data_IF_143317206815
#
_entry.id   IF_143317206815
#
_cell.length_a   1.000
_cell.length_b   1.000
_cell.length_c   1.000
_cell.angle_alpha   90.00
_cell.angle_beta   90.00
_cell.angle_gamma   90.00
#
_symmetry.space_group_name_H-M   'P 1'
#
loop_
_entity.id
_entity.type
_entity.pdbx_description
1 polymer ?
#
# COMPACT_ATOMS: atom_id res chain seq x y z
N UNK A 1 29.68 -26.98 -16.99
CA UNK A 1 29.97 -26.00 -17.86
C UNK A 1 28.80 -25.17 -16.74
N UNK A 2 29.42 -24.22 -16.10
CA UNK A 2 29.15 -23.18 -15.19
C UNK A 2 27.84 -22.56 -16.06
N UNK A 3 26.33 -22.44 -16.31
CA UNK A 3 25.86 -20.84 -17.16
C UNK A 3 26.18 -20.20 -16.61
N UNK A 4 27.13 -19.12 -16.99
CA UNK A 4 27.01 -17.73 -16.41
C UNK A 4 25.87 -17.24 -16.33
N UNK A 5 25.16 -16.97 -15.45
CA UNK A 5 23.73 -16.73 -15.00
C UNK A 5 24.26 -14.97 -15.83
N UNK A 6 23.79 -14.48 -17.00
CA UNK A 6 23.89 -13.69 -17.68
C UNK A 6 22.45 -12.53 -16.71
N UNK A 7 23.78 -11.27 -16.39
CA UNK A 7 23.29 -10.68 -15.31
C UNK A 7 22.08 -9.75 -15.65
N UNK A 8 20.68 -10.75 -14.99
CA UNK A 8 19.62 -9.54 -15.21
C UNK A 8 19.18 -8.25 -15.93
N UNK A 9 18.65 -8.06 -16.33
CA UNK A 9 18.79 -6.31 -16.73
C UNK A 9 18.17 -5.29 -15.42
N UNK A 10 18.82 -4.72 -14.77
CA UNK A 10 18.22 -3.99 -13.65
C UNK A 10 17.18 -3.13 -14.61
N UNK A 11 16.51 -3.02 -15.56
CA UNK A 11 15.20 -2.40 -15.78
C UNK A 11 14.08 -3.53 -15.71
N UNK A 12 14.24 -4.22 -15.96
CA UNK A 12 12.91 -5.33 -15.64
C UNK A 12 12.46 -5.10 -14.24
N UNK A 13 13.59 -5.03 -13.08
CA UNK A 13 13.02 -5.00 -11.54
C UNK A 13 12.46 -3.51 -11.83
N UNK A 14 12.79 -2.31 -12.19
CA UNK A 14 12.68 -1.05 -11.82
C UNK A 14 10.74 -1.48 -12.52
N UNK A 15 11.18 -2.01 -13.91
CA UNK A 15 9.80 -1.84 -14.27
C UNK A 15 8.35 -2.51 -13.77
N UNK A 16 9.13 -3.57 -13.30
CA UNK A 16 8.07 -4.34 -11.91
C UNK A 16 7.41 -3.53 -11.27
N UNK A 17 8.92 -2.67 -10.21
CA UNK A 17 8.27 -2.06 -9.22
C UNK A 17 7.05 -1.04 -9.57
N UNK A 18 7.39 -0.19 -10.23
CA UNK A 18 6.45 1.44 -11.32
C UNK A 18 5.40 0.48 -11.53
N UNK A 19 5.38 -0.41 -12.59
CA UNK A 19 4.18 -0.80 -12.63
C UNK A 19 2.98 -1.25 -11.90
N UNK A 20 3.53 -1.33 -10.71
CA UNK A 20 2.57 -2.12 -9.96
C UNK A 20 1.78 -0.50 -9.49
N UNK A 21 2.63 0.92 -9.03
CA UNK A 21 2.55 1.99 -9.08
C UNK A 21 1.20 2.43 -9.82
N UNK A 22 1.11 1.73 -11.30
CA UNK A 22 0.14 2.78 -12.23
C UNK A 22 -1.83 1.66 -11.84
N UNK A 23 -2.15 1.74 -10.49
CA UNK A 23 -2.91 1.20 -10.44
C UNK A 23 -4.44 2.11 -11.44
N UNK A 24 -4.17 3.27 -11.33
CA UNK A 24 -5.16 3.75 -12.55
C UNK A 24 -5.36 3.61 -13.77
N UNK A 25 -4.04 3.37 -14.39
CA UNK A 25 -3.88 2.80 -15.96
C UNK A 25 -4.52 1.54 -16.04
N UNK A 26 -5.70 1.14 -15.38
CA UNK A 26 -5.89 -0.01 -15.95
C UNK A 26 -6.87 -0.34 -16.87
N UNK A 27 -7.29 -1.62 -17.96
CA UNK A 27 -8.44 -2.19 -18.48
C UNK A 27 -9.51 -2.74 -17.98
N UNK A 28 -10.27 -2.05 -17.90
CA UNK A 28 -11.89 -2.79 -17.24
C UNK A 28 -12.43 -4.33 -18.56
N UNK A 29 -12.17 -5.44 -18.11
CA UNK A 29 -12.07 -6.28 -18.53
C UNK A 29 -13.22 -7.61 -17.68
N UNK A 30 -13.82 -6.80 -17.02
CA UNK A 30 -14.64 -7.44 -16.26
C UNK A 30 -14.17 -7.77 -14.87
N UNK A 31 -12.75 -6.76 -14.72
CA UNK A 31 -11.77 -6.55 -13.79
C UNK A 31 -11.08 -5.71 -14.09
N UNK A 32 -10.41 -5.05 -13.10
CA UNK A 32 -9.05 -4.04 -13.55
C UNK A 32 -8.26 -4.76 -14.03
N UNK A 33 -7.73 -4.87 -15.18
CA UNK A 33 -6.62 -5.38 -16.02
C UNK A 33 -4.94 -4.36 -15.36
N UNK A 34 -4.17 -4.30 -14.88
CA UNK A 34 -3.47 -3.23 -14.18
C UNK A 34 -2.11 -3.38 -15.29
N UNK A 35 -0.85 -2.57 -15.33
CA UNK A 35 0.16 -2.83 -16.41
C UNK A 35 1.09 -3.53 -15.26
N UNK A 36 0.86 -4.13 -14.05
CA UNK A 36 2.13 -4.90 -13.62
C UNK A 36 1.62 -6.45 -14.12
N UNK A 37 0.23 -6.47 -14.04
CA UNK A 37 -0.22 -8.00 -14.42
C UNK A 37 -0.27 -8.42 -15.72
N UNK A 38 -0.05 -6.95 -16.85
CA UNK A 38 0.57 -7.30 -18.28
C UNK A 38 2.15 -7.64 -18.79
N UNK A 39 2.78 -7.01 -17.66
CA UNK A 39 3.97 -7.31 -17.38
C UNK A 39 4.57 -8.42 -16.92
N UNK A 40 4.12 -9.03 -15.71
CA UNK A 40 4.42 -10.21 -15.49
C UNK A 40 3.76 -11.42 -16.29
N UNK A 41 2.77 -11.74 -17.02
CA UNK A 41 2.05 -12.08 -18.15
C UNK A 41 3.37 -12.28 -19.09
N UNK A 42 3.81 -11.07 -19.36
CA UNK A 42 4.90 -11.22 -20.82
C UNK A 42 6.63 -11.80 -20.47
N UNK A 43 6.88 -11.87 -18.87
CA UNK A 43 7.63 -12.08 -18.41
C UNK A 43 7.60 -13.68 -18.23
N UNK A 44 6.67 -14.27 -17.62
CA UNK A 44 5.74 -15.56 -17.79
C UNK A 44 6.31 -16.58 -18.93
N UNK A 45 5.80 -15.87 -20.01
CA UNK A 45 6.00 -16.51 -21.24
C UNK A 45 7.26 -16.65 -21.95
N UNK A 46 8.05 -15.47 -21.72
CA UNK A 46 9.26 -15.99 -22.09
C UNK A 46 10.71 -17.09 -20.83
N UNK A 47 9.57 -16.98 -19.39
CA UNK A 47 10.51 -17.22 -18.41
C UNK A 47 9.94 -18.97 -18.18
N UNK A 48 8.67 -19.44 -18.86
CA UNK A 48 8.03 -20.25 -18.30
C UNK A 48 9.17 -21.82 -18.00
N UNK A 49 9.74 -21.85 -19.11
CA UNK A 49 10.97 -23.15 -19.24
C UNK A 49 11.43 -23.05 -17.77
N UNK A 50 11.94 -21.89 -17.17
CA UNK A 50 12.57 -21.96 -16.17
C UNK A 50 11.78 -21.55 -14.70
N UNK A 51 10.47 -21.64 -14.82
CA UNK A 51 9.49 -20.69 -13.79
C UNK A 51 9.18 -22.10 -12.48
N UNK A 52 9.31 -21.83 -12.02
CA UNK A 52 9.17 -22.47 -10.35
C UNK A 52 8.90 -21.95 -9.02
N UNK A 53 8.32 -22.90 -8.39
CA UNK A 53 7.72 -22.24 -6.79
C UNK A 53 8.66 -22.50 -6.01
N UNK A 54 8.93 -21.10 -5.10
CA UNK A 54 10.28 -21.19 -4.29
C UNK A 54 9.35 -21.59 -2.92
N UNK A 55 9.98 -22.30 -1.86
CA UNK A 55 9.64 -23.21 -0.73
C UNK A 55 8.98 -21.74 -0.01
N UNK A 56 7.63 -21.92 0.60
CA UNK A 56 6.89 -20.92 1.53
C UNK A 56 7.63 -21.25 2.68
N UNK A 57 7.48 -20.07 3.09
CA UNK A 57 7.66 -19.56 5.00
C UNK A 57 6.45 -19.51 5.48
N UNK A 58 6.93 -19.93 6.62
CA UNK A 58 4.98 -19.89 7.79
C UNK A 58 4.43 -18.35 7.32
N UNK A 59 4.56 -17.64 7.36
CA UNK A 59 3.73 -16.44 7.30
C UNK A 59 3.27 -16.99 5.59
N UNK A 60 3.79 -17.22 4.70
CA UNK A 60 3.32 -17.41 3.59
C UNK A 60 1.97 -18.58 3.78
N UNK A 61 2.32 -19.78 4.07
CA UNK A 61 1.21 -20.50 4.68
C UNK A 61 0.05 -20.45 5.41
N UNK A 62 0.43 -19.36 6.31
CA UNK A 62 -0.54 -18.55 6.60
C UNK A 62 -1.45 -17.97 6.58
N UNK A 63 -1.03 -16.97 5.62
CA UNK A 63 -1.58 -16.07 4.20
C UNK A 63 -2.48 -16.92 3.44
N UNK A 64 -2.17 -17.97 2.74
CA UNK A 64 -2.87 -18.93 2.32
C UNK A 64 -3.92 -19.62 2.65
N UNK A 65 -3.91 -20.06 3.96
CA UNK A 65 -4.49 -20.45 5.54
C UNK A 65 -5.81 -19.77 5.34
N UNK A 66 -5.67 -18.27 5.36
CA UNK A 66 -6.84 -17.37 5.48
C UNK A 66 -7.55 -16.87 4.48
N UNK A 67 -6.56 -16.64 3.09
CA UNK A 67 -7.33 -16.45 1.78
C UNK A 67 -7.90 -17.76 1.12
N UNK A 68 -7.92 -18.94 1.42
CA UNK A 68 -8.83 -20.33 1.58
C UNK A 68 -10.02 -20.18 2.22
N UNK A 69 -9.63 -19.75 3.62
CA UNK A 69 -11.47 -19.84 4.31
C UNK A 69 -11.58 -18.72 3.91
N UNK A 70 -11.45 -17.57 3.68
CA UNK A 70 -12.07 -16.53 3.26
C UNK A 70 -12.93 -16.40 1.59
N UNK A 71 -12.12 -17.39 1.10
CA UNK A 71 -12.62 -17.81 -0.28
C UNK A 71 -13.96 -18.61 -0.29
N UNK A 72 -13.60 -19.44 0.82
CA UNK A 72 -14.68 -20.38 1.43
C UNK A 72 -16.08 -20.26 1.56
N UNK A 73 -15.85 -18.47 2.52
CA UNK A 73 -17.06 -18.04 3.24
C UNK A 73 -17.98 -17.40 1.66
N UNK A 74 -17.75 -17.70 0.54
CA UNK A 74 -18.37 -17.40 -0.66
C UNK A 74 -19.66 -18.56 -0.97
N UNK A 75 -19.58 -19.81 -0.14
CA UNK A 75 -20.54 -20.68 -0.06
C UNK A 75 -21.70 -20.37 0.54
N UNK A 76 -21.82 -19.27 1.40
CA UNK A 76 -22.80 -18.92 2.18
C UNK A 76 -23.05 -17.36 1.98
N UNK A 77 -22.42 -16.93 0.74
CA UNK A 77 -22.75 -15.48 0.34
C UNK A 77 -24.23 -15.25 -0.60
N UNK A 78 -25.00 -13.77 -0.11
CA UNK A 78 -26.07 -13.44 -1.07
C UNK A 78 -26.03 -13.39 -2.13
N UNK A 79 -24.65 -12.51 -2.27
CA UNK A 79 -23.94 -12.19 -3.62
C UNK A 79 -23.10 -13.07 -3.93
N UNK A 80 -23.55 -14.29 -4.82
CA UNK A 80 -21.91 -15.09 -5.31
C UNK A 80 -21.35 -14.68 -5.72
N UNK A 81 -21.95 -14.11 -7.07
CA UNK A 81 -21.44 -13.44 -8.20
C UNK A 81 -19.96 -12.23 -8.08
N UNK A 82 -20.06 -11.40 -6.58
CA UNK A 82 -19.21 -10.66 -6.21
C UNK A 82 -18.32 -11.47 -5.51
N UNK A 83 -18.34 -12.41 -4.71
CA UNK A 83 -17.63 -13.75 -4.42
C UNK A 83 -16.62 -14.35 -5.34
N UNK A 84 -17.34 -14.54 -6.39
CA UNK A 84 -16.53 -15.50 -7.34
C UNK A 84 -15.56 -14.31 -7.80
N UNK A 85 -15.77 -13.10 -7.97
CA UNK A 85 -14.96 -12.38 -8.55
C UNK A 85 -13.71 -12.14 -7.69
N UNK A 86 -14.33 -11.83 -6.32
CA UNK A 86 -12.96 -11.95 -5.30
C UNK A 86 -12.12 -13.06 -5.50
N UNK A 87 -12.42 -14.08 -5.28
CA UNK A 87 -11.86 -15.47 -5.24
C UNK A 87 -10.96 -15.26 -7.10
N UNK A 88 -11.17 -15.41 -7.98
CA UNK A 88 -10.40 -14.81 -9.49
C UNK A 88 -9.43 -13.40 -8.58
N UNK A 89 -9.68 -12.43 -8.57
CA UNK A 89 -8.75 -11.70 -7.77
C UNK A 89 -7.82 -11.97 -7.07
N UNK A 90 -8.11 -12.90 -5.96
CA UNK A 90 -7.52 -13.59 -5.16
C UNK A 90 -6.46 -14.39 -6.14
N UNK A 91 -7.17 -15.43 -7.06
CA UNK A 91 -6.18 -16.40 -7.78
C UNK A 91 -4.68 -15.25 -8.50
N UNK A 92 -5.41 -14.36 -8.92
CA UNK A 92 -4.76 -12.97 -9.81
C UNK A 92 -3.30 -12.69 -8.81
N UNK A 93 -4.02 -12.19 -7.85
CA UNK A 93 -2.96 -11.66 -6.64
C UNK A 93 -1.87 -12.59 -6.56
N UNK A 94 -2.35 -13.88 -5.89
CA UNK A 94 -1.44 -15.09 -5.75
C UNK A 94 -0.44 -15.29 -6.59
N UNK A 95 -0.90 -15.44 -7.88
CA UNK A 95 -0.08 -15.88 -9.03
C UNK A 95 0.44 -14.31 -9.48
N UNK A 96 0.50 -13.11 -9.26
CA UNK A 96 1.21 -12.29 -9.31
C UNK A 96 2.55 -12.49 -8.14
N UNK A 97 2.08 -12.88 -6.84
CA UNK A 97 2.92 -12.73 -5.90
C UNK A 97 4.02 -13.57 -6.00
N UNK A 98 3.69 -15.19 -6.97
CA UNK A 98 5.08 -15.77 -6.94
C UNK A 98 5.55 -15.58 -8.14
N UNK A 99 5.07 -14.57 -9.09
CA UNK A 99 5.48 -14.01 -10.28
C UNK A 99 6.79 -12.90 -9.11
N UNK A 100 6.28 -12.33 -8.62
CA UNK A 100 7.21 -11.09 -8.05
C UNK A 100 8.31 -11.75 -7.02
N UNK A 101 7.87 -13.09 -6.46
CA UNK A 101 8.92 -14.10 -6.05
C UNK A 101 10.21 -14.53 -6.71
N UNK A 102 9.77 -15.05 -8.29
CA UNK A 102 10.29 -15.60 -9.31
C UNK A 102 11.35 -14.59 -9.73
N UNK A 103 10.96 -13.24 -9.84
CA UNK A 103 11.44 -12.14 -10.88
C UNK A 103 12.43 -11.25 -9.84
N UNK A 104 12.25 -11.23 -8.49
CA UNK A 104 13.09 -11.02 -7.31
C UNK A 104 14.22 -11.79 -6.81
N UNK A 105 13.99 -13.34 -7.26
CA UNK A 105 15.28 -14.01 -6.91
C UNK A 105 16.55 -13.63 -7.62
N UNK A 106 16.14 -13.06 -9.06
CA UNK A 106 17.09 -13.48 -9.66
C UNK A 106 18.15 -12.10 -9.19
N UNK A 107 17.85 -11.24 -8.67
CA UNK A 107 17.84 -10.25 -8.13
C UNK A 107 19.01 -9.51 -6.96
N UNK A 108 20.07 -8.89 -6.90
CA UNK A 108 20.69 -9.15 -5.06
C UNK A 108 19.75 -7.55 -4.50
N UNK A 109 19.62 -7.84 -3.06
CA UNK A 109 19.06 -6.93 -2.48
C UNK A 109 19.46 -5.35 -3.17
N UNK A 110 20.76 -5.38 -2.71
CA UNK A 110 20.84 -3.91 -3.34
C UNK A 110 20.11 -3.52 -4.70
N UNK A 111 20.07 -4.44 -5.57
CA UNK A 111 19.35 -3.92 -7.29
C UNK A 111 17.81 -3.64 -7.30
N UNK A 112 17.38 -4.42 -6.20
CA UNK A 112 16.08 -4.33 -5.27
C UNK A 112 15.47 -2.70 -5.13
N UNK A 113 16.50 -2.67 -3.71
CA UNK A 113 16.54 -1.40 -3.00
C UNK A 113 16.60 -0.21 -4.34
N UNK A 114 18.16 -0.08 -5.22
CA UNK A 114 18.22 0.52 -6.12
C UNK A 114 16.75 1.01 -7.19
N UNK A 115 16.24 0.03 -7.66
CA UNK A 115 14.80 -0.03 -8.11
C UNK A 115 13.48 0.47 -6.93
N UNK A 116 13.33 0.31 -6.24
CA UNK A 116 12.53 1.22 -5.27
C UNK A 116 12.72 2.49 -5.49
N UNK A 117 14.16 2.73 -4.73
CA UNK A 117 14.81 4.02 -5.19
C UNK A 117 14.32 4.68 -6.20
N UNK A 118 14.63 4.41 -7.20
CA UNK A 118 14.33 4.96 -8.75
C UNK A 118 12.93 5.18 -9.00
N UNK A 119 11.89 4.18 -8.96
CA UNK A 119 10.71 4.14 -9.26
C UNK A 119 9.56 4.90 -7.99
N UNK A 120 10.44 5.05 -6.83
CA UNK A 120 9.40 6.16 -5.89
C UNK A 120 10.10 7.45 -6.26
N UNK A 121 10.86 8.07 -6.87
CA UNK A 121 11.21 8.91 -7.82
C UNK A 121 10.54 9.28 -8.94
N UNK A 122 10.07 8.15 -9.16
CA UNK A 122 9.33 8.88 -10.82
C UNK A 122 8.01 8.92 -10.89
N UNK A 123 7.88 7.76 -9.81
CA UNK A 123 5.92 7.62 -9.08
C UNK A 123 5.61 9.06 -8.59
N UNK A 124 6.50 9.37 -7.54
CA UNK A 124 6.32 10.83 -6.87
C UNK A 124 6.40 12.38 -7.50
N UNK A 125 7.12 11.98 -8.25
CA UNK A 125 7.46 13.00 -9.58
C UNK A 125 6.26 13.00 -10.20
N UNK A 126 6.01 12.29 -10.76
CA UNK A 126 4.38 12.37 -11.99
C UNK A 126 3.68 12.68 -11.21
N UNK A 127 3.25 12.14 -10.08
CA UNK A 127 2.30 12.24 -9.45
C UNK A 127 2.07 13.43 -8.72
N UNK A 128 2.79 14.65 -8.36
CA UNK A 128 2.94 15.74 -8.24
C UNK A 128 2.82 16.48 -9.37
N UNK A 129 3.59 16.16 -10.18
CA UNK A 129 2.86 17.12 -11.96
C UNK A 129 1.49 16.56 -12.27
N UNK A 130 1.13 15.63 -12.07
CA UNK A 130 -0.02 15.68 -12.55
C UNK A 130 -1.13 16.52 -11.75
N UNK A 131 -1.04 16.16 -10.46
CA UNK A 131 -1.68 17.11 -9.89
C UNK A 131 -1.63 18.43 -9.75
N UNK A 132 -0.17 19.00 -10.05
CA UNK A 132 0.32 20.15 -10.20
C UNK A 132 -1.23 20.68 -11.31
N UNK A 133 -1.15 19.83 -12.98
CA UNK A 133 -1.58 20.11 -13.92
C UNK A 133 -2.73 20.32 -13.86
N UNK A 134 -3.51 19.35 -12.63
CA UNK A 134 -4.85 19.40 -12.51
C UNK A 134 -5.10 20.72 -11.83
N UNK A 135 -4.98 21.41 -11.03
CA UNK A 135 -4.89 22.75 -10.42
C UNK A 135 -5.02 23.66 -11.30
N UNK A 136 -4.13 23.33 -12.67
CA UNK A 136 -4.12 24.56 -13.09
C UNK A 136 -5.20 24.28 -14.26
N UNK A 137 -5.19 22.94 -14.68
CA UNK A 137 -6.58 23.08 -15.60
C UNK A 137 -7.92 23.07 -14.93
N UNK A 138 -8.34 23.69 -13.66
CA UNK A 138 -9.47 24.15 -13.24
C UNK A 138 -9.04 25.23 -12.38
N UNK A 139 -7.91 26.11 -13.58
CA UNK A 139 -7.95 27.56 -13.23
C UNK A 139 -7.60 27.81 -11.84
N UNK A 140 -7.01 27.10 -10.90
CA UNK A 140 -7.16 27.86 -9.19
C UNK A 140 -8.59 28.00 -8.87
N UNK A 141 -9.44 27.42 -9.39
CA UNK A 141 -10.83 27.71 -8.95
C UNK A 141 -10.91 25.80 -7.85
N UNK A 142 -10.93 25.77 -6.77
CA UNK A 142 -10.06 24.87 -6.30
C UNK A 142 -11.84 24.49 -5.03
N UNK A 143 -13.10 24.32 -5.88
CA UNK A 143 -14.62 24.30 -5.53
C UNK A 143 -15.15 22.70 -5.92
N UNK A 144 -15.82 22.49 -5.20
CA UNK A 144 -16.56 20.57 -5.50
C UNK A 144 -16.33 19.86 -5.16
N UNK A 145 -17.10 18.72 -5.67
CA UNK A 145 -16.73 17.59 -4.72
C UNK A 145 -16.50 16.26 -5.95
N UNK A 146 -16.48 15.29 -5.86
CA UNK A 146 -16.01 14.12 -6.70
C UNK A 146 -15.12 14.46 -8.01
N UNK A 147 -14.57 15.55 -8.31
CA UNK A 147 -13.67 16.22 -9.44
C UNK A 147 -13.01 15.61 -9.62
N UNK A 148 -12.59 14.59 -10.70
CA UNK A 148 -11.13 14.43 -10.71
C UNK A 148 -10.92 14.67 -12.02
N UNK A 149 -9.34 15.50 -11.98
CA UNK A 149 -8.81 16.18 -13.13
C UNK A 149 -7.09 15.55 -13.27
N UNK A 150 -6.92 14.89 -14.03
CA UNK A 150 -5.02 14.45 -14.07
C UNK A 150 -4.98 13.82 -12.71
N UNK A 151 -4.12 14.30 -11.92
CA UNK A 151 -3.73 13.80 -10.73
C UNK A 151 -4.61 14.05 -9.58
N UNK A 152 -5.32 14.78 -9.28
CA UNK A 152 -5.92 16.24 -8.80
C UNK A 152 -7.51 15.24 -8.58
N UNK A 153 -8.04 15.22 -7.50
CA UNK A 153 -9.49 15.01 -6.75
C UNK A 153 -9.54 16.18 -5.99
N UNK A 154 -10.53 16.84 -6.54
CA UNK A 154 -11.64 17.93 -5.80
C UNK A 154 -12.65 17.14 -4.53
N UNK A 155 -12.74 16.87 -3.95
CA UNK A 155 -13.45 16.17 -2.23
C UNK A 155 -13.61 16.96 -1.18
N UNK A 156 -14.81 17.40 -1.17
CA UNK A 156 -15.43 18.69 -0.32
C UNK A 156 -14.28 19.76 -0.24
N UNK A 157 -14.23 20.36 -1.56
CA UNK A 157 -13.41 21.84 -1.38
C UNK A 157 -11.81 21.62 -1.64
N UNK A 158 -11.19 20.38 -1.05
CA UNK A 158 -10.25 20.00 -1.08
C UNK A 158 -9.58 19.90 -2.10
N UNK A 159 -8.28 19.98 -2.73
CA UNK A 159 -8.07 19.56 -3.80
C UNK A 159 -6.78 18.36 -3.27
N UNK A 160 -7.01 17.40 -3.35
CA UNK A 160 -6.37 16.05 -2.80
C UNK A 160 -5.73 15.46 -4.32
N UNK A 161 -4.28 14.98 -3.79
CA UNK A 161 -3.47 14.59 -4.53
C UNK A 161 -4.03 13.13 -4.75
N UNK A 162 -4.07 12.14 -5.27
CA UNK A 162 -4.15 10.89 -6.25
C UNK A 162 -3.19 10.32 -7.42
N UNK A 163 -2.09 11.52 -8.14
CA UNK A 163 -1.45 11.47 -8.85
C UNK A 163 -2.39 9.95 -10.02
N UNK A 164 -1.06 8.90 -9.81
CA UNK A 164 -0.97 7.75 -11.06
C UNK A 164 -1.98 6.78 -10.30
N UNK A 165 -2.44 7.16 -9.48
CA UNK A 165 -3.69 6.27 -8.58
C UNK A 165 -4.75 7.17 -8.71
N UNK A 166 -6.18 6.20 -7.93
CA UNK A 166 -7.23 6.98 -7.82
C UNK A 166 -8.02 7.29 -6.61
N UNK A 167 -7.43 7.29 -5.91
CA UNK A 167 -7.99 7.75 -4.27
C UNK A 167 -6.63 7.96 -3.74
N UNK A 168 -6.79 9.06 -2.95
CA UNK A 168 -6.07 10.11 -2.02
C UNK A 168 -5.38 8.45 -0.46
N UNK A 169 -6.28 7.85 -0.12
CA UNK A 169 -5.60 7.15 0.79
C UNK A 169 -5.31 5.61 0.04
N UNK A 170 -5.41 5.25 -1.04
CA UNK A 170 -4.94 4.10 -1.40
C UNK A 170 -3.23 4.70 -2.25
N UNK A 171 -3.15 6.34 -2.71
CA UNK A 171 -2.36 6.69 -2.88
C UNK A 171 -0.66 6.65 -1.63
N UNK A 172 -1.17 6.90 -0.69
CA UNK A 172 -0.26 6.86 0.35
C UNK A 172 -0.15 5.54 0.85
N UNK A 173 -1.14 4.42 0.74
CA UNK A 173 -0.68 2.98 0.85
C UNK A 173 0.14 2.81 0.24
N UNK A 174 0.49 3.41 -1.07
CA UNK A 174 1.46 2.72 -2.24
C UNK A 174 2.78 3.20 -1.73
N UNK A 175 2.87 4.61 -1.54
CA UNK A 175 3.74 5.63 -1.27
C UNK A 175 4.23 5.21 0.08
N UNK A 176 4.02 4.73 0.97
CA UNK A 176 4.74 4.11 2.30
C UNK A 176 5.67 3.36 2.14
N UNK A 177 5.80 2.52 0.95
CA UNK A 177 6.90 1.57 1.08
C UNK A 177 8.20 2.71 0.52
N UNK A 178 7.69 3.54 -0.18
CA UNK A 178 8.57 4.67 -0.65
C UNK A 178 9.37 5.53 0.82
N UNK A 179 8.43 6.05 1.01
CA UNK A 179 8.63 7.00 2.54
C UNK A 179 9.67 6.25 3.63
N UNK A 180 9.54 4.95 3.45
CA UNK A 180 9.70 4.30 4.82
C UNK A 180 11.18 3.88 3.85
N UNK A 181 11.37 3.67 2.80
CA UNK A 181 12.58 3.23 2.17
C UNK A 181 13.45 4.38 2.32
N UNK A 182 13.21 5.96 1.82
CA UNK A 182 13.82 6.71 1.66
C UNK A 182 14.67 7.44 3.55
N UNK A 183 13.58 7.03 3.71
CA UNK A 183 14.03 7.69 5.73
C UNK A 183 14.79 7.09 6.49
N UNK A 184 14.78 5.61 5.74
CA UNK A 184 16.07 4.58 6.02
C UNK A 184 17.82 4.42 5.42
N UNK A 185 17.38 5.11 4.56
CA UNK A 185 18.63 5.36 3.45
C UNK A 185 18.78 6.33 2.54
N UNK A 186 18.74 7.33 3.85
CA UNK A 186 19.58 8.82 3.73
C UNK A 186 20.46 9.43 3.08
N UNK A 187 21.32 8.62 2.96
CA UNK A 187 22.67 8.37 2.04
C UNK A 187 22.13 9.08 0.64
N UNK A 188 23.63 10.22 0.31
CA UNK A 188 23.38 11.02 -0.90
C UNK A 188 22.26 12.24 -1.34
N UNK A 189 22.18 12.75 -2.13
CA UNK A 189 21.66 13.48 -2.65
C UNK A 189 19.58 13.00 -3.42
N UNK A 190 19.98 11.92 -3.65
CA UNK A 190 19.35 10.97 -4.41
C UNK A 190 18.26 10.53 -3.48
N UNK A 191 18.58 10.08 -2.51
CA UNK A 191 17.51 9.84 -1.26
C UNK A 191 16.83 10.95 -1.08
N UNK A 192 17.41 11.78 -0.34
CA UNK A 192 16.55 13.24 0.22
C UNK A 192 15.68 13.49 -1.13
N UNK A 193 16.06 13.71 -2.05
CA UNK A 193 15.09 14.34 -2.59
C UNK A 193 13.84 13.32 -3.21
N UNK A 194 13.99 12.00 -2.87
CA UNK A 194 13.13 10.83 -3.00
C UNK A 194 12.23 10.98 -2.01
N UNK A 195 12.81 11.05 -0.66
CA UNK A 195 12.26 11.56 1.20
C UNK A 195 11.45 12.39 0.80
N UNK A 196 11.63 13.63 -0.10
CA UNK A 196 11.20 14.89 0.43
C UNK A 196 10.15 14.45 -0.71
N UNK A 197 10.21 14.51 -2.07
CA UNK A 197 8.77 14.18 -3.03
C UNK A 197 7.85 13.27 -2.54
N UNK A 198 8.49 11.95 -1.78
CA UNK A 198 7.66 11.04 -1.47
C UNK A 198 6.74 11.60 0.05
N UNK A 199 7.02 11.91 0.90
CA UNK A 199 6.51 13.20 2.19
C UNK A 199 5.39 14.10 1.31
N UNK A 200 5.86 15.03 0.53
CA UNK A 200 5.44 16.52 -0.09
C UNK A 200 4.04 15.58 -1.04
N UNK A 201 4.05 14.24 -1.59
CA UNK A 201 2.71 13.53 -2.06
C UNK A 201 2.28 13.24 -1.00
N UNK A 202 2.30 13.09 -0.03
CA UNK A 202 1.78 12.41 1.05
C UNK A 202 0.66 13.30 1.85
N UNK A 203 1.39 14.64 1.93
CA UNK A 203 0.80 15.80 2.47
C UNK A 203 -0.30 16.19 1.59
N UNK A 204 0.17 16.32 0.26
CA UNK A 204 -0.92 16.74 -0.77
C UNK A 204 -2.08 15.90 -0.60
N UNK A 205 -2.40 14.94 -0.32
CA UNK A 205 -3.34 14.06 -0.26
C UNK A 205 -4.02 14.48 0.52
N UNK A 206 -4.11 15.56 1.93
CA UNK A 206 -4.69 15.64 2.53
C UNK A 206 -5.57 14.47 3.15
N UNK A 207 -5.10 13.34 3.38
CA UNK A 207 -5.20 11.96 3.93
C UNK A 207 -5.11 12.16 5.88
N UNK A 208 -6.03 12.14 6.14
CA UNK A 208 -5.77 11.78 7.54
C UNK A 208 -5.01 10.65 8.34
N UNK A 209 -5.40 9.74 7.47
CA UNK A 209 -4.81 7.96 7.40
C UNK A 209 -3.01 8.57 7.34
N UNK A 210 -2.97 8.97 6.01
CA UNK A 210 -1.47 9.79 5.83
C UNK A 210 -1.08 10.08 6.89
N UNK A 211 -0.99 11.22 7.58
CA UNK A 211 -0.97 11.84 9.01
C UNK A 211 -0.85 10.87 10.24
N UNK A 212 -1.93 10.30 10.53
CA UNK A 212 -1.43 9.16 11.15
C UNK A 212 -0.34 8.07 10.96
N UNK A 213 -0.54 7.63 9.95
CA UNK A 213 0.65 6.79 9.73
C UNK A 213 2.20 7.24 9.46
N UNK A 214 2.02 8.39 9.10
CA UNK A 214 3.27 9.12 9.21
C UNK A 214 4.25 9.17 10.48
N UNK A 215 2.88 9.95 11.37
CA UNK A 215 3.54 9.86 13.09
C UNK A 215 4.13 8.57 13.55
N UNK A 216 3.60 7.45 13.25
CA UNK A 216 3.89 5.83 13.84
C UNK A 216 4.86 5.51 13.52
N UNK A 217 5.16 6.04 11.64
CA UNK A 217 6.17 5.60 11.50
C UNK A 217 7.23 6.42 12.08
N UNK A 218 7.06 7.85 12.15
CA UNK A 218 7.71 8.54 12.90
C UNK A 218 8.64 7.98 14.21
N UNK A 219 7.54 7.38 15.08
CA UNK A 219 7.95 6.66 16.67
C UNK A 219 8.67 5.77 16.27
N UNK A 220 8.39 4.84 15.34
CA UNK A 220 8.93 3.04 14.99
C UNK A 220 10.28 3.83 14.48
N UNK A 221 10.70 4.77 13.46
CA UNK A 221 12.01 5.38 13.31
C UNK A 221 12.91 5.97 14.38
N UNK A 222 12.50 6.54 15.16
CA UNK A 222 12.69 6.68 16.48
C UNK A 222 13.57 5.87 17.08
N UNK A 223 12.87 4.97 17.73
CA UNK A 223 13.15 3.60 18.43
C UNK A 223 13.82 2.58 17.87
N UNK A 224 13.86 2.26 16.43
CA UNK A 224 15.06 1.45 15.96
C UNK A 224 16.14 2.22 15.19
N UNK A 225 16.34 3.79 14.77
CA UNK A 225 16.97 4.03 14.11
C UNK A 225 17.55 5.83 14.82
N UNK A 226 18.13 6.44 14.28
CA UNK A 226 19.53 7.32 14.94
C UNK A 226 18.31 8.64 14.92
N UNK A 227 18.03 8.99 16.55
CA UNK A 227 16.86 10.20 16.53
C UNK A 227 17.27 11.77 16.26
N UNK A 228 18.72 11.73 15.82
CA UNK A 228 18.63 13.17 15.22
C UNK A 228 18.82 13.74 13.96
N UNK A 229 17.79 12.37 13.40
CA UNK A 229 17.74 12.99 11.95
C UNK A 229 16.38 13.38 12.04
N UNK A 230 15.15 12.70 12.87
CA UNK A 230 14.02 13.28 12.72
C UNK A 230 13.98 14.34 13.31
N UNK A 231 14.72 15.27 14.52
CA UNK A 231 14.71 16.41 15.02
C UNK A 231 15.48 17.58 13.83
N UNK A 232 15.87 17.08 13.20
CA UNK A 232 16.67 17.53 11.84
C UNK A 232 15.30 17.84 11.14
N UNK A 233 14.46 16.84 10.71
CA UNK A 233 13.26 16.95 9.69
C UNK A 233 11.94 17.42 10.21
N UNK A 234 11.89 17.99 11.87
CA UNK A 234 11.17 18.26 11.82
C UNK A 234 11.20 19.64 12.30
N UNK A 235 12.80 20.14 12.49
CA UNK A 235 12.91 21.61 12.28
C UNK A 235 13.14 21.94 11.16
N UNK A 236 13.41 21.34 10.05
CA UNK A 236 13.28 21.22 8.75
C UNK A 236 11.98 21.89 8.29
N UNK A 237 10.67 20.91 8.40
CA UNK A 237 9.23 21.45 8.57
C UNK A 237 9.31 22.16 9.21
N UNK A 238 9.07 22.75 10.36
CA UNK A 238 8.69 24.17 10.93
C UNK A 238 9.30 25.20 10.40
N UNK A 239 10.57 25.57 9.81
CA UNK A 239 11.02 26.27 8.97
C UNK A 239 9.76 26.74 7.52
N UNK A 240 10.06 25.44 6.81
CA UNK A 240 9.54 25.33 5.45
C UNK A 240 7.66 25.45 5.30
N UNK A 241 7.59 24.92 6.27
CA UNK A 241 6.01 25.25 6.48
C UNK A 241 5.25 26.63 6.13
N UNK A 242 5.53 27.94 7.20
CA UNK A 242 5.19 28.94 6.99
C UNK A 242 5.66 29.67 5.98
N UNK A 243 6.68 29.18 5.20
CA UNK A 243 7.10 29.94 4.08
C UNK A 243 6.30 29.20 2.95
N UNK A 244 6.03 28.02 2.54
CA UNK A 244 5.41 27.54 1.57
C UNK A 244 4.18 27.88 2.04
N UNK A 245 3.39 28.28 3.12
CA UNK A 245 1.88 28.71 3.50
C UNK A 245 1.91 30.28 2.70
N UNK A 246 2.97 31.04 3.05
CA UNK A 246 3.17 32.24 2.49
C UNK A 246 2.82 32.24 0.86
N UNK A 247 3.62 31.92 0.13
CA UNK A 247 4.25 31.99 -1.05
C UNK A 247 2.67 31.42 -1.82
N UNK A 248 2.14 30.21 -0.70
CA UNK A 248 0.76 29.39 -1.45
C UNK A 248 -0.44 30.58 -1.75
N UNK A 249 -0.75 31.18 -0.61
CA UNK A 249 -1.44 32.26 -0.32
C UNK A 249 -1.38 33.81 -1.07
N UNK A 250 -0.10 34.01 -1.23
CA UNK A 250 -0.04 35.23 -1.86
C UNK A 250 0.21 35.41 -3.59
N UNK A 251 0.99 34.15 -3.53
CA UNK A 251 1.28 34.10 -5.34
C UNK A 251 -0.45 33.21 -6.51
N UNK A 252 -0.51 32.33 -5.20
CA UNK A 252 -1.89 31.26 -6.49
C UNK A 252 -2.80 32.03 -5.95
N UNK A 253 -3.07 33.01 -4.89
CA UNK A 253 -4.24 33.07 -4.02
C UNK A 253 -5.16 31.91 -3.56
N UNK A 254 -4.90 30.72 -2.84
CA UNK A 254 -5.46 29.82 -2.48
C UNK A 254 -5.47 29.95 -0.57
N UNK A 255 -6.24 29.95 -0.45
CA UNK A 255 -6.25 30.31 1.17
C UNK A 255 -6.33 28.92 1.89
N UNK A 256 -5.23 28.18 1.83
CA UNK A 256 -4.69 27.26 2.25
C UNK A 256 -5.33 26.81 4.11
N UNK A 257 -5.45 27.76 4.46
CA UNK A 257 -6.58 27.74 5.96
C UNK A 257 -7.35 27.51 5.99
N UNK A 258 -8.63 27.93 5.34
CA UNK A 258 -9.51 27.17 4.73
C UNK A 258 -9.84 26.24 4.55
N UNK A 259 -9.04 25.61 3.77
CA UNK A 259 -9.12 24.40 3.61
C UNK A 259 -8.58 23.54 4.47
N UNK A 260 -7.70 23.41 5.36
CA UNK A 260 -7.41 23.26 6.37
C UNK A 260 -8.52 22.96 7.46
N UNK A 261 -9.30 23.81 8.07
CA UNK A 261 -10.27 24.42 8.55
C UNK A 261 -11.41 23.32 8.45
N UNK A 262 -12.40 23.84 7.06
CA UNK A 262 -13.00 22.75 6.34
C UNK A 262 -12.84 21.48 6.31
N UNK A 263 -11.26 20.81 6.47
CA UNK A 263 -11.42 19.00 6.73
C UNK A 263 -11.25 19.10 8.11
N UNK A 264 -10.84 20.21 8.97
CA UNK A 264 -10.90 19.27 10.69
C UNK A 264 -12.47 19.69 10.84
N UNK A 265 -13.51 20.81 10.31
CA UNK A 265 -14.68 20.70 10.21
C UNK A 265 -15.63 19.66 10.51
N UNK A 266 -15.41 19.07 8.73
CA UNK A 266 -16.00 18.13 8.04
C UNK A 266 -16.01 17.03 9.02
N UNK A 267 -14.95 16.56 9.58
CA UNK A 267 -15.04 15.41 10.53
C UNK A 267 -16.30 15.30 11.68
N UNK A 268 -16.47 16.39 12.54
CA UNK A 268 -17.91 16.55 13.21
C UNK A 268 -18.86 16.20 12.81
N UNK A 269 -18.88 17.07 11.52
CA UNK A 269 -20.40 17.05 10.57
C UNK A 269 -20.79 15.34 10.36
N UNK A 270 -19.72 14.30 9.77
CA UNK A 270 -19.74 13.78 8.89
C UNK A 270 -19.91 12.31 9.39
N UNK A 271 -18.89 12.02 10.62
CA UNK A 271 -18.40 11.05 10.84
C UNK A 271 -17.09 10.33 10.44
N UNK A 272 -16.38 11.11 9.80
CA UNK A 272 -15.55 10.32 9.35
C UNK A 272 -15.13 10.00 8.16
N UNK A 273 -16.13 10.77 7.05
CA UNK A 273 -16.51 9.87 5.70
C UNK A 273 -17.95 9.02 5.57
N UNK A 274 -18.57 9.44 6.51
CA UNK A 274 -19.70 8.11 6.81
C UNK A 274 -18.81 6.69 7.36
N UNK A 275 -18.16 7.15 7.63
CA UNK A 275 -17.17 5.58 8.32
C UNK A 275 -18.01 5.09 9.31
N UNK A 276 -18.51 5.92 10.27
CA UNK A 276 -18.92 5.25 11.26
C UNK A 276 -19.90 4.27 11.32
N UNK A 277 -21.02 5.01 10.44
CA UNK A 277 -22.18 4.59 9.49
C UNK A 277 -22.03 3.19 8.89
N UNK A 278 -21.05 3.15 8.27
CA UNK A 278 -20.68 1.92 7.59
C UNK A 278 -20.08 1.19 8.45
N UNK A 279 -19.19 1.32 9.43
CA UNK A 279 -18.49 0.07 10.46
C UNK A 279 -19.96 -0.13 11.52
N UNK A 280 -20.56 0.08 11.75
CA UNK A 280 -21.91 0.30 12.31
C UNK A 280 -22.76 -0.92 11.51
N UNK A 281 -23.05 -0.85 10.40
CA UNK A 281 -23.66 -1.91 9.59
C UNK A 281 -22.59 -2.76 9.24
N UNK A 282 -21.64 -2.69 9.51
CA UNK A 282 -20.82 -3.74 8.91
C UNK A 282 -20.82 -5.05 10.45
N UNK A 283 -20.72 -4.53 11.41
CA UNK A 283 -21.11 -4.70 12.39
C UNK A 283 -22.22 -5.47 13.19
N UNK A 284 -23.21 -4.82 12.90
CA UNK A 284 -24.78 -5.81 12.48
C UNK A 284 -24.63 -6.66 11.69
N UNK A 285 -24.58 -6.69 10.55
CA UNK A 285 -24.12 -7.88 9.54
C UNK A 285 -23.63 -8.92 10.40
N UNK A 286 -21.86 -8.88 11.12
CA UNK A 286 -21.71 -9.77 11.75
C UNK A 286 -22.38 -10.44 13.13
N UNK A 287 -23.26 -9.61 13.78
CA UNK A 287 -23.90 -9.99 14.97
C UNK A 287 -24.61 -11.33 14.26
N UNK A 288 -25.30 -10.99 13.08
CA UNK A 288 -26.50 -11.78 12.11
C UNK A 288 -25.76 -13.22 11.82
N UNK A 289 -24.07 -13.15 11.88
CA UNK A 289 -23.50 -14.37 10.83
C UNK A 289 -22.50 -14.30 12.10
N UNK A 290 -22.16 -14.45 13.25
CA UNK A 290 -20.57 -14.22 13.53
C UNK A 290 -19.51 -15.07 13.66
N UNK A 291 -19.67 -16.66 13.21
CA UNK A 291 -18.26 -17.18 13.26
C UNK A 291 -18.09 -17.23 11.58
N UNK A 292 -18.94 -17.42 10.29
CA UNK A 292 -18.38 -17.40 9.06
C UNK A 292 -18.65 -15.88 8.10
N UNK A 293 -19.24 -14.82 8.43
CA UNK A 293 -19.47 -13.77 8.34
C UNK A 293 -20.69 -13.76 7.11
N UNK A 294 -20.82 -12.55 6.27
CA UNK A 294 -21.47 -12.77 5.09
C UNK A 294 -21.42 -12.84 4.15
N UNK A 295 -20.11 -13.11 3.84
CA UNK A 295 -19.21 -14.18 2.80
C UNK A 295 -18.32 -13.14 2.18
N UNK A 296 -16.82 -13.66 1.18
CA UNK A 296 -16.24 -12.76 0.91
C UNK A 296 -16.92 -11.41 0.07
N UNK A 297 -16.29 -10.63 0.13
CA UNK A 297 -17.09 -9.40 -0.93
C UNK A 297 -18.39 -9.11 -1.19
N UNK A 298 -19.11 -9.63 0.28
CA UNK A 298 -20.53 -8.90 -0.01
C UNK A 298 -20.50 -7.92 0.83
N UNK A 299 -19.64 -6.90 1.60
CA UNK A 299 -19.98 -5.87 2.14
C UNK A 299 -20.50 -4.67 1.39
N UNK A 300 -19.73 -4.38 0.01
CA UNK A 300 -20.43 -3.10 -1.07
C UNK A 300 -21.50 -3.95 -1.88
N UNK A 301 -22.15 -5.23 -1.90
CA UNK A 301 -22.84 -5.22 -2.24
C UNK A 301 -24.44 -5.38 -1.57
N UNK A 302 -24.37 -5.29 0.09
CA UNK A 302 -25.07 -5.08 1.20
C UNK A 302 -25.57 -4.18 0.83
N UNK A 303 -24.19 -2.86 1.20
CA UNK A 303 -24.76 -1.64 0.84
C UNK A 303 -25.15 -0.89 -0.18
N UNK A 304 -25.02 -1.34 -1.50
CA UNK A 304 -25.92 -1.50 -2.54
C UNK A 304 -27.27 -1.58 -2.64
N UNK A 305 -27.37 -2.92 -2.06
CA UNK A 305 -29.01 -3.56 -1.70
C UNK A 305 -29.85 -3.04 -0.91
N UNK A 306 -29.04 -2.51 0.25
CA UNK A 306 -30.18 -1.89 1.17
C UNK A 306 -30.20 -0.46 1.56
N UNK A 307 -29.14 0.22 1.04
CA UNK A 307 -28.74 1.99 1.35
C UNK A 307 -28.66 2.70 -0.19
N UNK A 308 -28.84 1.54 -1.57
CA UNK A 308 -28.95 2.12 -2.92
C UNK A 308 -27.13 2.71 -2.89
N UNK A 309 -26.39 2.38 -2.55
CA UNK A 309 -25.08 3.13 -2.76
C UNK A 309 -23.87 1.82 -2.60
N UNK A 310 -22.98 1.74 -3.42
CA UNK A 310 -21.73 0.29 -3.51
C UNK A 310 -20.54 1.71 -2.46
N UNK A 311 -20.72 0.77 -1.39
CA UNK A 311 -19.21 1.70 -0.25
C UNK A 311 -18.65 0.97 0.61
N UNK A 312 -17.40 0.82 0.26
CA UNK A 312 -16.36 0.12 0.93
C UNK A 312 -16.65 -0.19 2.35
N UNK A 313 -15.65 -0.59 3.20
CA UNK A 313 -15.87 -0.45 4.83
C UNK A 313 -15.03 0.28 5.06
N UNK A 314 -13.87 0.89 4.18
CA UNK A 314 -12.49 1.64 4.66
C UNK A 314 -11.79 1.20 6.03
N UNK A 315 -12.06 -0.03 6.42
CA UNK A 315 -10.98 -0.86 7.50
C UNK A 315 -11.31 -2.18 6.80
N UNK A 316 -9.76 -2.54 6.50
CA UNK A 316 -9.44 -3.79 6.05
C UNK A 316 -10.09 -5.15 7.75
N UNK A 317 -9.75 -4.27 8.82
CA UNK A 317 -10.05 -5.48 9.60
C UNK A 317 -11.46 -6.22 10.07
N UNK A 318 -12.16 -4.74 9.99
CA UNK A 318 -13.77 -4.62 10.06
C UNK A 318 -14.58 -5.43 8.82
N UNK A 319 -13.73 -4.81 7.43
CA UNK A 319 -14.18 -5.52 6.79
C UNK A 319 -13.87 -7.20 6.81
N UNK A 320 -12.58 -7.97 6.66
CA UNK A 320 -12.51 -9.69 7.27
C UNK A 320 -13.28 -9.63 8.30
N UNK A 321 -13.53 -8.78 9.27
CA UNK A 321 -14.86 -10.09 10.80
C UNK A 321 -16.21 -9.70 10.04
N UNK A 322 -16.89 -8.89 9.19
CA UNK A 322 -17.58 -8.76 8.67
C UNK A 322 -18.08 -9.92 7.66
N UNK A 323 -17.18 -10.19 6.29
CA UNK A 323 -17.23 -10.57 5.64
C UNK A 323 -16.88 -12.27 5.51
N UNK A 324 -16.48 -12.71 6.50
CA UNK A 324 -15.61 -13.69 7.21
C UNK A 324 -15.79 -14.80 8.46
N UNK A 325 -16.68 -13.42 9.55
CA UNK A 325 -16.56 -13.50 11.35
C UNK A 325 -15.58 -13.60 12.01
N UNK A 326 -15.95 -14.24 12.70
CA UNK A 326 -14.57 -14.29 13.93
C UNK A 326 -13.79 -15.35 13.58
N UNK A 327 -13.97 -16.54 12.74
CA UNK A 327 -12.53 -17.38 12.51
C UNK A 327 -11.87 -16.42 11.34
N UNK A 328 -12.49 -15.56 10.23
CA UNK A 328 -11.52 -15.20 9.21
C UNK A 328 -10.68 -14.37 10.15
N UNK A 329 -11.12 -13.27 11.24
CA UNK A 329 -10.31 -12.25 11.44
C UNK A 329 -9.29 -12.82 12.78
N UNK A 330 -9.39 -14.42 13.23
CA UNK A 330 -8.49 -14.59 13.38
C UNK A 330 -7.39 -15.02 13.05
N UNK A 331 -7.70 -15.72 11.96
CA UNK A 331 -6.95 -16.33 10.70
C UNK A 331 -6.05 -14.49 9.88
N UNK A 332 -6.68 -14.03 9.81
CA UNK A 332 -5.91 -12.58 9.50
C UNK A 332 -5.24 -12.03 10.98
N UNK A 333 -5.58 -11.92 11.81
CA UNK A 333 -4.76 -11.76 12.81
C UNK A 333 -3.42 -12.62 13.01
N UNK A 334 -3.64 -13.52 12.94
CA UNK A 334 -1.97 -14.66 12.94
C UNK A 334 -1.30 -13.84 11.26
N UNK A 335 -2.08 -13.90 10.58
CA UNK A 335 -1.13 -13.61 9.24
C UNK A 335 -0.57 -12.18 9.65
N UNK A 336 -1.41 -10.91 10.02
CA UNK A 336 -0.56 -10.02 10.40
C UNK A 336 0.67 -10.04 11.65
N UNK A 337 0.16 -10.96 12.72
CA UNK A 337 1.07 -11.08 13.60
C UNK A 337 2.73 -12.20 13.30
N UNK A 338 2.31 -13.20 12.46
CA UNK A 338 3.12 -13.87 11.98
C UNK A 338 4.27 -13.18 10.61
N UNK A 339 3.59 -11.82 9.85
CA UNK A 339 4.67 -11.32 9.03
C UNK A 339 5.50 -10.15 9.87
N UNK A 340 4.71 -9.36 11.15
CA UNK A 340 5.63 -8.53 12.04
C UNK A 340 7.13 -9.85 12.81
N UNK A 341 5.79 -11.29 13.30
CA UNK A 341 6.61 -11.66 13.99
C UNK A 341 8.32 -12.20 13.01
N UNK A 342 8.21 -12.32 12.02
CA UNK A 342 9.12 -12.35 10.68
C UNK A 342 9.42 -11.71 10.67
N UNK A 343 9.58 -10.49 10.58
CA UNK A 343 10.60 -9.18 10.78
C UNK A 343 11.10 -9.06 12.00
N UNK A 344 10.63 -9.73 13.48
CA UNK A 344 11.49 -9.13 14.46
C UNK A 344 12.55 -10.16 14.59
N UNK A 345 12.03 -11.58 14.54
CA UNK A 345 12.77 -12.67 14.98
C UNK A 345 13.65 -12.92 14.03
N UNK A 346 13.73 -12.67 12.86
CA UNK A 346 14.80 -12.50 12.01
C UNK A 346 16.06 -11.32 12.27
N UNK A 347 15.67 -10.29 13.01
CA UNK A 347 16.54 -8.96 13.47
C UNK A 347 16.37 -8.70 11.80
N UNK A 348 15.62 -8.76 10.94
CA UNK A 348 15.05 -7.95 9.39
C UNK A 348 14.99 -6.37 10.18
N UNK A 349 14.79 -5.94 10.98
CA UNK A 349 14.45 -4.46 11.55
C UNK A 349 15.60 -3.86 11.81
N UNK A 350 17.15 -4.57 12.03
CA UNK A 350 18.35 -3.97 11.82
C UNK A 350 18.87 -4.09 10.61
N UNK A 351 18.76 -5.05 10.07
CA UNK A 351 19.67 -4.70 8.52
C UNK A 351 18.65 -4.01 7.23
N UNK A 352 17.49 -3.99 7.38
CA UNK A 352 16.68 -3.73 6.55
C UNK A 352 15.16 -3.15 7.62
N UNK A 353 15.33 -1.92 8.45
CA UNK A 353 14.61 -1.09 8.85
C UNK A 353 13.18 -0.54 8.30
N UNK A 354 13.44 -0.18 7.32
CA UNK A 354 12.36 0.19 6.46
C UNK A 354 11.51 -0.87 5.95
N UNK A 355 11.55 -2.40 6.11
CA UNK A 355 10.57 -3.40 6.34
C UNK A 355 9.63 -3.26 7.47
N UNK A 356 10.02 -2.48 8.74
CA UNK A 356 9.29 -2.68 10.16
C UNK A 356 8.33 -1.76 9.74
N UNK A 357 9.14 -0.38 9.61
CA UNK A 357 8.35 1.04 9.41
C UNK A 357 6.91 1.13 8.43
N UNK A 358 7.79 0.18 6.99
CA UNK A 358 6.67 0.14 6.10
C UNK A 358 5.37 -1.11 6.83
N UNK A 359 5.47 -2.25 7.19
CA UNK A 359 4.78 -2.75 7.82
C UNK A 359 3.49 -1.98 8.96
N UNK A 360 4.14 -1.18 9.51
CA UNK A 360 3.75 -0.19 10.56
C UNK A 360 2.61 0.59 9.75
N UNK A 361 3.22 1.33 8.89
CA UNK A 361 2.52 2.41 8.46
C UNK A 361 1.52 1.21 7.91
N UNK A 362 1.62 0.03 6.54
CA UNK A 362 0.75 -0.60 6.48
C UNK A 362 -0.62 -0.58 7.22
N UNK A 363 0.10 -1.54 8.44
CA UNK A 363 -1.47 -1.86 9.28
C UNK A 363 -2.17 -0.62 9.89
N UNK A 364 -1.34 0.91 10.01
CA UNK A 364 -2.16 1.75 10.77
C UNK A 364 -3.46 2.56 8.66
N UNK A 365 -3.03 2.30 8.33
CA UNK A 365 -3.43 2.81 6.82
C UNK A 365 -4.79 1.50 6.55
N UNK A 366 -4.65 0.27 6.92
CA UNK A 366 -5.19 -0.67 6.93
C UNK A 366 -6.61 -0.18 7.81
N UNK A 367 -6.57 -0.11 9.00
CA UNK A 367 -7.66 0.49 9.79
C UNK A 367 -8.17 1.90 9.02
N UNK A 368 -8.11 2.61 8.04
CA UNK A 368 -8.95 3.40 7.43
C UNK A 368 -9.14 3.63 5.79
N UNK A 369 -8.70 1.94 5.68
CA UNK A 369 -8.67 1.54 4.29
C UNK A 369 -9.27 0.21 4.30
N UNK A 370 -9.78 -0.57 2.80
CA UNK A 370 -10.01 -1.70 2.58
C UNK A 370 -9.37 -1.57 1.43
N UNK A 371 -8.11 -2.45 1.83
CA UNK A 371 -6.81 -3.51 1.01
C UNK A 371 -6.48 -4.55 0.97
N UNK A 372 -7.85 -5.69 1.37
CA UNK A 372 -7.63 -7.19 1.84
C UNK A 372 -6.57 -7.70 0.09
N UNK A 373 -6.82 -7.41 -1.08
CA UNK A 373 -6.10 -8.04 -2.20
C UNK A 373 -5.31 -6.72 -2.95
N UNK A 374 -4.70 -6.21 -1.96
CA UNK A 374 -4.14 -4.87 -3.02
C UNK A 374 -2.70 -5.34 -3.04
N UNK A 375 -2.15 -4.75 -4.43
CA UNK A 375 -0.48 -5.26 -4.90
C UNK A 375 0.34 -4.45 -4.31
N UNK A 376 0.14 -3.80 -3.81
CA UNK A 376 1.22 -2.97 -2.77
C UNK A 376 1.47 -3.98 -2.01
N UNK A 377 1.01 -4.46 -0.75
CA UNK A 377 1.48 -4.98 -0.04
C UNK A 377 1.77 -6.43 -0.39
N UNK A 378 1.37 -7.33 -1.50
CA UNK A 378 2.11 -8.47 -1.89
C UNK A 378 3.26 -8.26 -2.66
N UNK A 379 3.52 -6.87 -2.95
CA UNK A 379 5.19 -6.58 -3.47
C UNK A 379 5.89 -6.42 -2.36
N UNK A 380 5.21 -5.83 -1.48
CA UNK A 380 5.79 -5.71 -0.22
C UNK A 380 6.17 -7.27 0.39
N UNK A 381 5.38 -7.91 0.57
CA UNK A 381 5.86 -9.54 1.02
C UNK A 381 6.57 -9.82 -0.17
N UNK A 382 6.98 -10.11 -1.12
CA UNK A 382 7.97 -10.58 -1.75
C UNK A 382 9.31 -10.03 -1.79
N UNK A 383 9.78 -8.54 -1.02
CA UNK A 383 10.54 -8.08 -1.07
C UNK A 383 10.90 -8.69 0.61
N UNK A 384 9.86 -8.95 1.47
CA UNK A 384 10.28 -8.96 3.08
C UNK A 384 10.48 -10.75 2.40
N UNK A 385 10.26 -11.51 1.99
CA UNK A 385 10.29 -12.96 1.36
C UNK A 385 12.30 -13.02 0.88
N UNK A 386 12.56 -11.99 -0.14
CA UNK A 386 13.98 -11.80 -0.35
C UNK A 386 14.75 -11.59 0.71
N UNK A 387 14.43 -10.71 1.44
CA UNK A 387 15.45 -10.45 2.42
C UNK A 387 15.44 -11.57 3.57
N UNK A 388 14.51 -12.35 3.79
CA UNK A 388 14.45 -13.41 4.69
C UNK A 388 14.93 -14.26 3.79
N UNK A 389 14.60 -14.56 2.75
CA UNK A 389 15.83 -15.77 2.37
C UNK A 389 17.20 -15.28 2.36
N UNK A 390 18.01 -14.11 1.51
CA UNK A 390 19.12 -13.98 2.37
C UNK A 390 20.09 -14.24 3.20
N UNK A 391 19.04 -14.00 4.52
CA UNK A 391 19.11 -14.19 5.80
C UNK A 391 19.29 -15.19 6.51
N UNK A 392 18.28 -16.03 5.80
CA UNK A 392 18.82 -17.80 6.14
C UNK A 392 19.89 -18.49 5.51
N UNK A 393 20.25 -17.82 4.14
CA UNK A 393 21.06 -17.99 3.54
C UNK A 393 22.82 -17.84 4.03
N UNK A 394 22.69 -16.95 4.60
CA UNK A 394 24.30 -16.08 5.21
C UNK A 394 23.96 -16.78 6.88
N UNK A 395 23.01 -17.37 7.52
CA UNK A 395 22.89 -17.78 8.70
C UNK A 395 23.36 -19.70 8.28
N UNK A 396 22.94 -19.91 7.51
CA UNK A 396 23.47 -21.45 7.01
C UNK A 396 24.80 -21.09 6.87
N UNK A 397 25.66 -20.34 5.56
CA UNK A 397 26.54 -20.73 5.64
C UNK A 397 27.41 -20.03 6.53
N UNK A 398 27.29 -19.58 7.63
CA UNK A 398 27.94 -19.20 8.88
C UNK A 398 28.28 -20.16 10.60
N UNK A 399 27.26 -21.47 9.76
CA UNK A 399 27.78 -22.71 11.03
C UNK A 399 28.64 -23.51 11.13
N UNK A 400 29.65 -23.68 12.02
CA UNK A 400 30.68 -23.94 12.01
C UNK A 400 30.69 -25.23 11.16
N UNK A 401 31.17 -26.02 10.11
CA UNK A 401 30.93 -27.14 9.91
C UNK A 401 31.37 -28.43 11.50
N UNK A 402 30.51 -29.32 11.95
CA UNK A 402 30.74 -30.04 12.89
C UNK A 402 31.29 -30.75 12.38
N UNK A 403 32.44 -31.55 11.65
CA UNK A 403 33.55 -32.34 11.63
C UNK A 403 33.65 -33.45 12.74
#
# INVERSE_FOLDING_TARGET
MKVVDKKRSPVLLFVLVFSVMLGRYSLDIGFSLKPYMIFIAFVLIFSLHRFYLHKLYAYEIIMILFYLYYSSTAIIAKFPNASFRMILGIIIIFGSYFMFKFILDGYSINEIQLSIASAGILFNLISIILYLIGIVSLNFHLVGNQIEVYGLLMDRNTPRLVGLLSDPNIFVFYNMLFVCFYLHNLEGLKNKLGLMLAVTACLLTFSRGAFLALFFVGIIYVLTSKPKVLFKLFFIALFITPIIFYIVENWFSIDLMSIILERANSTTSDGGSGRLDLWSRGLGYMLDSPFFGIGAFNFPQYNLYFYGKEMYMHNTFLEVLTESGLIGIMLYTIFCISILSTVLKNNLYKKYPYLLTTLVGYFILMMTLSVIINEALFLYLAILWKCLKRENMNNKNNKPIMK
#
